data_IF_759190149535
#
_entry.id   IF_759190149535
#
_cell.length_a   1.000
_cell.length_b   1.000
_cell.length_c   1.000
_cell.angle_alpha   90.00
_cell.angle_beta   90.00
_cell.angle_gamma   90.00
#
_symmetry.space_group_name_H-M   'P 1'
#
loop_
_entity.id
_entity.type
_entity.pdbx_description
1 polymer ?
#
# COMPACT_ATOMS: atom_id res chain seq x y z
N UNK A 1 5.32 21.88 -15.92
CA UNK A 1 5.76 20.68 -15.10
C UNK A 1 7.16 19.54 -15.80
N UNK A 2 7.89 19.45 -15.26
CA UNK A 2 8.68 18.84 -15.59
C UNK A 2 8.92 16.91 -15.40
N UNK A 3 8.52 16.51 -16.34
CA UNK A 3 7.57 15.28 -16.48
C UNK A 3 8.81 13.51 -15.74
N UNK A 4 9.83 13.78 -15.07
CA UNK A 4 10.71 13.23 -14.74
C UNK A 4 11.32 13.61 -13.66
N UNK A 5 12.06 12.83 -12.75
CA UNK A 5 12.68 12.95 -11.27
C UNK A 5 13.42 11.06 -11.00
N UNK A 6 14.29 12.26 -10.63
CA UNK A 6 15.75 11.19 -9.96
C UNK A 6 15.25 10.49 -8.31
N UNK A 7 15.34 9.45 -8.22
CA UNK A 7 14.85 8.71 -7.22
C UNK A 7 15.93 9.22 -5.95
N UNK A 8 17.59 9.57 -6.32
CA UNK A 8 18.34 10.45 -5.50
C UNK A 8 18.01 11.48 -4.99
N UNK A 9 17.10 11.92 -6.09
CA UNK A 9 16.99 13.47 -5.80
C UNK A 9 15.92 13.89 -4.80
N UNK A 10 15.05 12.92 -4.06
CA UNK A 10 13.95 12.66 -3.81
C UNK A 10 14.77 12.97 -2.15
N UNK A 11 14.05 13.97 -1.48
CA UNK A 11 14.16 14.86 -0.12
C UNK A 11 13.22 15.04 0.79
N UNK A 12 12.45 14.87 0.00
CA UNK A 12 11.18 15.13 1.15
C UNK A 12 10.43 14.16 1.19
N UNK A 13 10.23 13.59 2.87
CA UNK A 13 9.23 12.04 3.17
C UNK A 13 8.32 12.43 4.52
N UNK A 14 7.40 11.99 3.72
CA UNK A 14 6.29 12.04 4.89
C UNK A 14 6.69 10.63 6.19
N UNK A 15 6.31 10.23 6.81
CA UNK A 15 5.97 9.14 7.64
C UNK A 15 5.01 8.38 8.62
N UNK A 16 5.09 7.61 9.00
CA UNK A 16 4.49 6.82 10.00
C UNK A 16 5.09 6.25 11.05
N UNK A 17 5.05 6.12 12.00
CA UNK A 17 5.46 4.99 13.08
C UNK A 17 4.24 4.75 14.53
N UNK A 18 3.92 3.53 14.27
CA UNK A 18 3.15 3.13 14.76
C UNK A 18 3.78 1.36 15.52
N UNK A 19 4.79 1.79 16.58
CA UNK A 19 5.23 -0.05 17.08
C UNK A 19 6.13 -0.65 16.09
N UNK A 20 5.30 -1.58 15.47
CA UNK A 20 6.04 -2.77 14.71
C UNK A 20 5.89 -2.03 13.11
N UNK A 21 5.32 -0.86 13.07
CA UNK A 21 5.01 -0.43 11.41
C UNK A 21 5.30 0.88 11.36
N UNK A 22 6.84 1.09 10.78
CA UNK A 22 7.38 2.33 10.47
C UNK A 22 7.73 2.35 8.95
N UNK A 23 7.17 3.31 8.26
CA UNK A 23 8.46 3.75 6.63
C UNK A 23 7.94 5.23 6.86
N UNK A 24 9.07 5.56 5.84
CA UNK A 24 8.78 6.66 5.20
C UNK A 24 8.23 6.81 3.60
N UNK A 25 7.38 8.03 3.56
CA UNK A 25 7.54 8.05 1.84
C UNK A 25 7.37 9.17 0.91
N UNK A 26 7.25 9.11 -0.16
CA UNK A 26 7.51 10.34 -0.75
C UNK A 26 6.46 9.92 -2.02
N UNK A 27 5.86 11.15 -2.17
CA UNK A 27 5.01 10.65 -3.54
C UNK A 27 5.32 11.22 -4.59
N UNK A 28 6.11 10.93 -5.49
CA UNK A 28 6.71 11.49 -6.85
C UNK A 28 6.15 11.07 -8.46
N UNK A 29 4.69 10.40 -7.96
CA UNK A 29 3.89 10.22 -8.80
C UNK A 29 3.34 11.86 -9.35
N UNK A 30 2.69 12.46 -8.19
CA UNK A 30 2.42 13.48 -8.88
C UNK A 30 3.07 14.79 -8.82
N UNK A 31 3.90 14.64 -8.16
CA UNK A 31 5.38 15.81 -8.56
C UNK A 31 5.90 15.76 -10.08
N UNK A 32 5.68 14.67 -10.78
CA UNK A 32 5.85 14.59 -12.52
C UNK A 32 4.89 14.39 -13.49
N UNK A 33 3.62 14.64 -12.72
CA UNK A 33 2.55 14.77 -13.10
C UNK A 33 1.73 13.43 -13.73
N UNK A 34 1.83 12.16 -13.36
CA UNK A 34 1.10 10.82 -13.28
C UNK A 34 -0.10 11.16 -13.03
N UNK A 35 -0.98 10.69 -13.79
CA UNK A 35 -2.81 10.50 -13.28
C UNK A 35 -3.28 9.60 -12.97
N UNK A 36 -3.23 8.64 -13.86
CA UNK A 36 -3.57 7.13 -13.54
C UNK A 36 -2.38 5.91 -12.74
N UNK A 37 -1.62 6.06 -12.78
CA UNK A 37 -1.15 5.79 -11.53
C UNK A 37 0.17 6.46 -10.68
N UNK A 38 0.24 5.94 -9.11
CA UNK A 38 0.56 6.35 -7.97
C UNK A 38 2.07 5.87 -8.03
N UNK A 39 3.26 6.51 -7.96
CA UNK A 39 4.22 6.64 -7.43
C UNK A 39 4.83 7.11 -6.32
N UNK A 40 5.61 5.88 -5.70
CA UNK A 40 6.09 6.36 -3.90
C UNK A 40 7.11 5.93 -3.97
N UNK A 41 8.47 6.77 -3.45
CA UNK A 41 9.33 5.97 -3.01
C UNK A 41 8.95 5.67 -0.98
N UNK A 42 9.50 4.19 -1.20
CA UNK A 42 9.23 3.96 0.24
C UNK A 42 10.47 3.56 1.12
N UNK A 43 10.99 3.77 2.29
CA UNK A 43 11.74 3.79 3.21
C UNK A 43 11.57 3.02 4.12
N UNK A 44 11.75 1.45 4.76
CA UNK A 44 11.23 0.69 6.08
C UNK A 44 12.47 0.74 6.70
N UNK A 45 12.96 1.24 7.74
CA UNK A 45 14.27 1.00 8.96
C UNK A 45 14.04 -0.77 9.51
N UNK A 46 15.15 -1.02 9.31
CA UNK A 46 15.35 -2.35 10.35
C UNK A 46 14.95 -2.72 11.23
N UNK A 47 13.91 -4.12 10.77
CA UNK A 47 12.93 -4.60 11.97
C UNK A 47 11.36 -4.50 11.62
N UNK A 48 11.47 -3.31 11.13
CA UNK A 48 10.14 -2.60 10.81
C UNK A 48 9.31 -3.19 9.02
N UNK A 49 7.41 -2.88 9.46
CA UNK A 49 6.99 -3.36 8.71
C UNK A 49 6.17 -1.93 7.86
N UNK A 50 6.21 -2.12 6.68
CA UNK A 50 5.80 -0.98 5.73
C UNK A 50 4.22 -0.33 6.31
N UNK A 51 3.16 -0.95 5.83
CA UNK A 51 2.05 -1.07 6.02
C UNK A 51 1.11 -2.64 6.40
N UNK A 52 -0.05 -2.57 7.00
CA UNK A 52 -0.43 -3.44 7.81
C UNK A 52 -0.59 -4.88 6.65
N UNK A 53 -0.98 -6.02 6.87
CA UNK A 53 -0.97 -7.21 5.66
C UNK A 53 -2.28 -6.97 5.25
N UNK A 54 -2.73 -6.47 3.63
CA UNK A 54 -3.73 -6.14 3.15
C UNK A 54 -3.96 -6.88 1.64
N UNK A 55 -4.75 -6.47 0.85
CA UNK A 55 -5.05 -7.10 -0.33
C UNK A 55 -6.34 -5.68 -0.33
N UNK A 56 -6.27 -5.29 -2.51
CA UNK A 56 -7.15 -4.66 -2.66
C UNK A 56 -7.93 -5.15 -3.71
N UNK A 57 -9.17 -5.05 -3.83
CA UNK A 57 -10.47 -5.39 -4.74
C UNK A 57 -10.45 -4.87 -5.97
N UNK A 58 -9.54 -3.67 -6.36
CA UNK A 58 -9.90 -2.71 -7.42
C UNK A 58 -8.32 -2.23 -7.82
N UNK A 59 -7.52 -1.85 -6.74
CA UNK A 59 -6.16 -0.53 -7.43
C UNK A 59 -5.39 -2.19 -7.03
N UNK A 60 -4.32 -2.63 -8.30
CA UNK A 60 -3.41 -3.39 -9.21
C UNK A 60 -2.45 -2.54 -7.56
N UNK A 61 -1.40 -3.12 -7.13
CA UNK A 61 -0.07 -2.39 -6.88
C UNK A 61 1.30 -3.30 -7.54
N UNK A 62 2.71 -2.71 -7.98
CA UNK A 62 3.94 -3.56 -7.82
C UNK A 62 4.96 -2.24 -7.06
N UNK A 63 5.83 -3.38 -6.77
CA UNK A 63 6.31 -3.15 -5.94
C UNK A 63 8.34 -3.14 -7.04
N UNK A 64 8.97 -2.56 -7.17
CA UNK A 64 10.74 -2.53 -7.03
C UNK A 64 11.26 -2.42 -6.06
N UNK A 65 12.01 -3.26 -5.67
CA UNK A 65 12.56 -3.02 -4.58
C UNK A 65 14.06 -2.12 -5.10
N UNK A 66 14.47 -1.13 -4.76
CA UNK A 66 15.55 -0.48 -5.07
C UNK A 66 17.15 -0.63 -4.25
N UNK A 67 16.86 -0.64 -2.99
CA UNK A 67 18.20 -1.12 -2.15
C UNK A 67 17.50 -1.79 -0.94
N UNK A 68 18.45 -2.55 -0.48
CA UNK A 68 18.44 -3.65 1.33
C UNK A 68 18.01 -4.94 0.74
N UNK A 69 17.36 -5.61 1.42
CA UNK A 69 16.96 -6.91 1.91
C UNK A 69 15.42 -7.08 2.37
N UNK A 70 14.83 -7.92 2.20
CA UNK A 70 13.84 -8.21 3.32
C UNK A 70 12.64 -9.19 3.24
N UNK A 71 11.37 -9.29 3.62
CA UNK A 71 10.39 -10.28 2.90
C UNK A 71 9.23 -9.68 2.68
N UNK A 72 8.98 -9.87 2.01
CA UNK A 72 7.53 -10.13 1.01
C UNK A 72 6.56 -11.18 1.87
N UNK A 73 5.68 -10.73 2.56
CA UNK A 73 4.42 -11.99 3.06
C UNK A 73 3.38 -11.98 1.99
N UNK A 74 2.89 -12.86 1.33
CA UNK A 74 2.31 -12.89 0.15
C UNK A 74 0.87 -14.56 0.11
N UNK A 75 0.27 -13.85 0.76
CA UNK A 75 -1.34 -15.00 1.14
C UNK A 75 -0.80 -15.49 2.21
N UNK A 76 -0.35 -17.11 2.05
CA UNK A 76 0.18 -18.13 3.34
C UNK A 76 1.88 -18.22 3.26
N UNK A 77 2.54 -17.35 2.25
CA UNK A 77 3.77 -17.68 1.92
C UNK A 77 4.91 -16.21 2.34
N UNK A 78 5.95 -16.66 2.81
CA UNK A 78 7.16 -15.71 2.33
C UNK A 78 7.97 -15.94 1.95
N UNK A 79 8.57 -14.51 0.70
CA UNK A 79 9.48 -15.01 0.11
C UNK A 79 10.86 -13.46 0.15
N UNK A 80 11.93 -14.22 0.34
CA UNK A 80 12.87 -13.03 0.39
C UNK A 80 12.67 -12.30 -0.37
N UNK A 81 12.99 -11.02 -0.54
CA UNK A 81 13.26 -9.82 -1.34
C UNK A 81 14.50 -9.53 -1.19
N UNK A 82 15.24 -9.14 -2.78
CA UNK A 82 16.53 -7.98 -2.49
C UNK A 82 16.20 -7.06 -3.76
N UNK A 83 17.10 -6.18 -3.74
CA UNK A 83 17.24 -5.57 -4.83
C UNK A 83 17.46 -5.97 -6.54
N UNK A 84 16.58 -5.02 -7.18
CA UNK A 84 16.45 -5.40 -8.16
C UNK A 84 14.68 -6.43 -8.11
N UNK A 85 14.15 -7.07 -7.28
CA UNK A 85 13.35 -7.70 -7.17
C UNK A 85 12.09 -6.68 -7.79
N UNK A 86 11.13 -7.45 -8.61
CA UNK A 86 9.95 -6.66 -9.15
C UNK A 86 9.04 -7.88 -8.82
N UNK A 87 7.94 -7.21 -7.54
CA UNK A 87 6.47 -7.98 -7.02
C UNK A 87 5.43 -7.50 -7.99
N UNK A 88 4.68 -8.27 -8.02
CA UNK A 88 3.33 -7.87 -8.57
C UNK A 88 2.26 -8.52 -7.88
N UNK A 89 1.21 -7.25 -7.02
CA UNK A 89 -0.03 -7.29 -6.55
C UNK A 89 -1.12 -7.35 -6.83
N UNK A 90 -1.41 -8.05 -7.62
CA UNK A 90 -2.92 -7.95 -8.44
C UNK A 90 -4.08 -8.14 -7.47
N UNK A 91 -4.99 -7.25 -8.24
CA UNK A 91 -6.56 -7.15 -7.01
C UNK A 91 -6.79 -8.93 -7.08
N UNK A 92 -7.57 -9.01 -5.96
CA UNK A 92 -8.10 -10.09 -5.00
C UNK A 92 -8.82 -10.26 -3.94
N UNK A 93 -8.73 -11.47 -3.46
CA UNK A 93 -9.18 -11.61 -2.37
C UNK A 93 -8.33 -11.62 -0.91
N UNK A 94 -8.03 -12.10 -0.11
CA UNK A 94 -7.35 -12.71 1.04
C UNK A 94 -6.20 -13.35 0.71
N UNK A 95 -6.19 -14.15 -0.31
CA UNK A 95 -4.98 -15.04 -0.69
C UNK A 95 -3.98 -14.19 -1.59
N UNK A 96 -4.59 -12.85 -2.15
CA UNK A 96 -3.67 -11.19 -2.42
C UNK A 96 -2.97 -10.88 -1.52
N UNK A 97 -3.12 -10.96 -0.28
CA UNK A 97 -2.86 -10.10 0.47
C UNK A 97 -1.41 -9.91 0.41
N UNK A 98 -0.81 -8.80 1.00
CA UNK A 98 0.57 -8.37 0.98
C UNK A 98 1.07 -7.71 2.05
N UNK A 99 2.56 -7.71 2.26
CA UNK A 99 3.33 -6.76 3.28
C UNK A 99 4.45 -7.10 3.08
N UNK A 100 5.12 -5.89 3.38
CA UNK A 100 6.30 -5.83 2.69
C UNK A 100 7.27 -5.46 4.15
N UNK A 101 8.37 -6.58 4.51
CA UNK A 101 8.87 -6.63 6.01
C UNK A 101 10.03 -6.23 5.78
N UNK A 102 10.91 -5.13 6.39
CA UNK A 102 12.30 -5.15 6.78
C UNK A 102 12.67 -5.77 7.99
N UNK A 103 13.66 -7.24 7.76
CA UNK A 103 13.52 -8.31 8.42
C UNK A 103 15.44 -7.98 8.99
N UNK A 104 15.65 -7.19 7.99
CA UNK A 104 17.29 -7.28 7.60
C UNK A 104 17.76 -5.97 8.90
N UNK A 105 19.49 -5.36 9.15
CA UNK A 105 20.10 -4.54 9.68
C UNK A 105 20.18 -3.05 8.90
N UNK A 106 19.90 -3.31 7.75
CA UNK A 106 19.64 -1.83 6.99
C UNK A 106 18.72 -1.52 6.35
N UNK A 107 18.40 -0.18 6.27
CA UNK A 107 16.88 0.06 5.03
C UNK A 107 16.42 -0.48 4.11
N UNK A 108 15.52 -1.10 4.03
CA UNK A 108 14.64 -1.47 2.43
C UNK A 108 13.79 -0.12 1.77
N UNK A 109 14.77 -0.10 0.37
CA UNK A 109 14.04 0.78 0.08
C UNK A 109 13.24 0.78 -1.39
N UNK A 110 12.32 0.77 -1.63
CA UNK A 110 11.56 0.52 -2.84
C UNK A 110 11.03 1.53 -3.51
N UNK A 111 10.37 1.16 -4.64
CA UNK A 111 9.60 2.43 -5.48
C UNK A 111 8.00 1.25 -5.53
N UNK A 112 6.85 2.29 -4.78
CA UNK A 112 5.36 1.60 -4.96
C UNK A 112 4.93 2.12 -6.26
N UNK A 113 4.23 1.12 -6.91
CA UNK A 113 3.26 1.61 -7.85
C UNK A 113 1.94 0.63 -7.70
N UNK A 114 0.87 2.21 -8.06
CA UNK A 114 -0.58 1.48 -8.13
C UNK A 114 -1.36 2.32 -8.65
N UNK A 115 -2.77 1.84 -9.05
CA UNK A 115 -3.34 2.22 -10.17
C UNK A 115 -4.40 3.07 -9.37
N UNK A 116 -4.47 4.04 -9.87
CA UNK A 116 -5.65 5.36 -9.41
C UNK A 116 -7.16 4.99 -9.31
N UNK A 117 -7.30 4.85 -8.78
CA UNK A 117 -8.99 4.24 -8.89
C UNK A 117 -9.81 5.72 -7.98
N UNK A 118 -10.97 5.56 -8.28
CA UNK A 118 -11.99 6.70 -7.66
C UNK A 118 -12.52 6.01 -6.46
N UNK A 119 -12.56 4.79 -6.41
CA UNK A 119 -12.71 3.54 -5.31
C UNK A 119 -12.29 2.66 -5.11
N UNK A 120 -11.80 1.86 -3.91
CA UNK A 120 -11.38 1.02 -3.52
C UNK A 120 -12.11 0.38 -2.10
N UNK A 121 -11.54 -1.38 -2.58
CA UNK A 121 -11.70 -1.88 -0.84
C UNK A 121 -10.68 -2.66 -0.23
N UNK A 122 -10.05 -2.29 0.53
CA UNK A 122 -9.12 -2.91 1.18
C UNK A 122 -9.08 -3.96 2.39
N UNK A 123 -8.73 -5.37 2.06
CA UNK A 123 -9.09 -6.33 3.57
C UNK A 123 -7.83 -6.20 4.38
N UNK A 124 -7.86 -6.28 5.34
CA UNK A 124 -6.66 -6.54 6.21
C UNK A 124 -6.68 -7.41 6.89
N UNK A 125 -6.17 -9.35 6.21
CA UNK A 125 -6.66 -10.09 7.40
C UNK A 125 -6.21 -10.95 8.52
N UNK A 126 -4.90 -9.66 8.76
CA UNK A 126 -4.23 -10.16 10.24
C UNK A 126 -5.69 -9.15 11.60
N UNK A 127 -6.53 -8.31 11.26
CA UNK A 127 -7.08 -7.89 12.25
C UNK A 127 -8.86 -7.83 11.81
N UNK A 128 -9.31 -8.57 10.94
CA UNK A 128 -10.10 -8.60 10.42
C UNK A 128 -11.06 -7.25 9.85
N UNK A 129 -10.37 -6.16 9.46
CA UNK A 129 -10.99 -4.62 8.79
C UNK A 129 -11.15 -4.90 7.28
N UNK A 130 -12.77 -4.02 7.18
CA UNK A 130 -12.17 -3.17 5.93
C UNK A 130 -11.88 -1.89 6.02
N UNK A 131 -11.62 -1.50 4.76
CA UNK A 131 -11.14 -0.30 4.20
C UNK A 131 -12.00 -0.01 3.35
N UNK A 132 -13.29 0.42 3.22
CA UNK A 132 -14.16 1.42 1.80
C UNK A 132 -13.38 2.88 1.11
N UNK A 133 -12.64 2.68 0.35
CA UNK A 133 -12.59 4.41 0.45
C UNK A 133 -13.11 4.80 -1.02
N UNK A 134 -13.37 5.83 -1.27
CA UNK A 134 -13.97 6.62 -2.53
C UNK A 134 -13.65 8.12 -2.26
N UNK A 135 -13.60 8.96 -3.83
CA UNK A 135 -13.61 10.22 -3.93
C UNK A 135 -14.56 10.11 -5.24
N UNK A 136 -15.52 11.29 -5.02
CA UNK A 136 -16.56 11.87 -6.26
C UNK A 136 -16.07 13.28 -6.14
N UNK A 137 -16.19 13.28 -7.66
CA UNK A 137 -16.37 15.12 -8.06
C UNK A 137 -17.01 15.93 -7.22
N UNK A 138 -17.66 15.90 -6.21
CA UNK A 138 -18.90 16.81 -5.68
C UNK A 138 -18.26 16.57 -4.12
N UNK A 139 -16.74 16.58 -4.08
CA UNK A 139 -16.38 16.75 -2.26
C UNK A 139 -16.97 15.53 -1.67
N UNK A 140 -17.35 14.60 -1.66
CA UNK A 140 -17.56 13.74 -0.68
C UNK A 140 -16.61 12.25 -0.83
N UNK A 141 -15.82 12.49 0.59
CA UNK A 141 -15.27 11.51 0.59
C UNK A 141 -15.76 10.60 1.17
N UNK A 142 -15.53 9.49 0.95
CA UNK A 142 -15.96 8.18 1.61
C UNK A 142 -15.02 7.72 2.05
N UNK A 143 -14.46 7.45 3.38
CA UNK A 143 -13.36 6.88 3.95
C UNK A 143 -14.26 6.14 5.18
N UNK A 144 -14.58 4.59 5.09
CA UNK A 144 -14.83 3.96 6.46
C UNK A 144 -14.01 2.82 6.54
N UNK A 145 -13.28 2.38 7.88
CA UNK A 145 -13.10 0.97 8.33
C UNK A 145 -14.03 0.62 9.27
N UNK A 146 -14.45 -0.45 8.83
CA UNK A 146 -15.24 -1.42 9.65
C UNK A 146 -14.55 -2.78 10.02
N UNK A 147 -14.59 -2.94 11.31
CA UNK A 147 -14.23 -4.55 11.85
C UNK A 147 -15.40 -5.97 11.81
N UNK A 148 -15.16 -6.60 11.49
CA UNK A 148 -15.80 -8.24 11.68
C UNK A 148 -17.21 -8.07 10.44
N UNK A 149 -17.39 -9.04 10.25
CA UNK A 149 -18.84 -9.46 9.57
C UNK A 149 -19.88 -9.25 10.02
N UNK A 150 -20.49 -8.01 10.63
CA UNK A 150 -21.84 -7.65 10.67
C UNK A 150 -22.01 -7.26 9.19
N UNK A 151 -23.13 -8.32 9.25
CA UNK A 151 -24.32 -8.21 7.90
C UNK A 151 -25.36 -7.95 8.24
N UNK A 152 -26.11 -7.00 8.01
CA UNK A 152 -27.64 -6.28 8.03
C UNK A 152 -28.27 -7.13 7.11
N UNK A 153 -29.79 -6.81 7.30
CA UNK A 153 -30.51 -7.48 6.19
C UNK A 153 -30.40 -6.27 5.30
N UNK A 154 -30.98 -6.43 4.14
CA UNK A 154 -30.79 -5.40 3.35
C UNK A 154 -32.06 -4.01 3.46
N UNK A 155 -32.94 -4.78 4.03
CA UNK A 155 -34.17 -4.04 4.33
C UNK A 155 -34.34 -3.13 5.56
N UNK A 156 -33.36 -3.84 7.16
CA UNK A 156 -33.14 -3.47 8.21
C UNK A 156 -33.01 -1.51 8.13
N UNK A 157 -34.31 -1.55 9.03
CA UNK A 157 -33.76 -0.04 9.55
C UNK A 157 -34.99 1.30 8.00
N UNK A 158 -34.72 0.65 6.77
CA UNK A 158 -35.76 1.10 5.70
C UNK A 158 -37.24 1.15 5.77
N UNK A 159 -37.68 2.33 6.54
CA UNK A 159 -39.06 2.37 6.70
C UNK A 159 -39.72 3.59 6.33
#
# INVERSE_FOLDING_TARGET
MKPLINVDDVTEFKGHDHGAFKAQYADVGGKIGANQLGYNITIVPPGKKSWPFHNHHVSEEMFLILDGTGVLRYGENNYPIKKNDIIACPTGDRSAAHQIINNSDADLKYLALGTKNDFDICEYPDSDKILTRGTSEKNSELWNISKGKESYDYFEGEE
#
